data_IF_244460397041
#
_entry.id   IF_244460397041
#
_cell.length_a   1.000
_cell.length_b   1.000
_cell.length_c   1.000
_cell.angle_alpha   90.00
_cell.angle_beta   90.00
_cell.angle_gamma   90.00
#
_symmetry.space_group_name_H-M   'P 1'
#
loop_
_entity.id
_entity.type
_entity.pdbx_description
1 polymer ?
#
# COMPACT_ATOMS: atom_id res chain seq x y z
N UNK A 1 16.57 0.28 1.41
CA UNK A 1 15.41 -1.24 1.76
C UNK A 1 14.48 -1.09 1.38
N UNK A 2 13.70 -1.54 0.40
CA UNK A 2 12.40 -1.19 0.15
C UNK A 2 11.34 -2.11 0.60
N UNK A 3 10.00 -1.80 0.60
CA UNK A 3 8.73 -2.78 1.50
C UNK A 3 8.35 -3.14 0.14
N UNK A 4 7.35 -4.25 0.59
CA UNK A 4 6.16 -4.41 -0.27
C UNK A 4 5.17 -5.48 0.00
N UNK A 5 4.31 -4.97 -0.80
CA UNK A 5 3.21 -5.80 0.15
C UNK A 5 2.59 -6.82 -1.24
N UNK A 6 1.84 -8.07 -0.37
CA UNK A 6 1.07 -8.93 -1.01
C UNK A 6 -0.25 -8.60 -0.80
N UNK A 7 -0.92 -8.61 -2.65
CA UNK A 7 -2.21 -8.54 -2.17
C UNK A 7 -3.12 -9.29 -2.45
N UNK A 8 -4.51 -9.88 -2.36
CA UNK A 8 -5.33 -10.76 -2.27
C UNK A 8 -6.44 -10.20 -2.55
N UNK A 9 -7.56 -10.30 -3.48
CA UNK A 9 -8.73 -9.55 -3.60
C UNK A 9 -8.84 -8.01 -3.48
N UNK A 10 -8.10 -7.20 -3.83
CA UNK A 10 -7.64 -6.07 -3.17
C UNK A 10 -7.48 -5.89 -1.89
N UNK A 11 -6.86 -6.42 -1.27
CA UNK A 11 -6.38 -6.24 0.44
C UNK A 11 -5.61 -6.99 0.60
N UNK A 12 -4.78 -5.88 1.34
CA UNK A 12 -3.28 -6.34 1.92
C UNK A 12 -3.09 -7.75 2.77
N UNK A 13 -2.67 -8.67 2.38
CA UNK A 13 -2.50 -9.76 3.57
C UNK A 13 -1.27 -9.84 3.76
N UNK A 14 -0.05 -8.82 3.56
CA UNK A 14 1.35 -9.10 3.96
C UNK A 14 1.92 -8.06 3.48
N UNK A 15 2.94 -7.51 4.14
CA UNK A 15 4.12 -6.61 4.04
C UNK A 15 5.43 -6.74 4.36
N UNK A 16 6.50 -7.00 3.39
CA UNK A 16 7.52 -7.43 3.51
C UNK A 16 8.53 -6.33 3.32
N UNK A 17 9.88 -6.72 4.03
CA UNK A 17 10.69 -6.10 3.89
C UNK A 17 11.93 -6.39 2.75
N UNK A 18 12.05 -6.37 1.89
CA UNK A 18 13.20 -6.78 0.62
C UNK A 18 13.86 -5.89 0.11
N UNK A 19 14.77 -6.00 -1.19
CA UNK A 19 16.14 -5.66 -2.01
C UNK A 19 15.00 -4.34 -2.56
N UNK A 20 16.26 -3.18 -2.10
CA UNK A 20 15.77 -2.30 -2.94
C UNK A 20 15.45 -2.20 -4.57
N UNK A 21 14.36 -1.39 -5.05
CA UNK A 21 14.00 -1.85 -6.22
C UNK A 21 14.53 -1.76 -7.57
N UNK A 22 15.67 -0.66 -7.02
CA UNK A 22 16.73 0.03 -7.73
C UNK A 22 17.92 -0.71 -8.12
N UNK A 23 17.50 -1.95 -7.32
CA UNK A 23 19.25 -3.33 -7.08
C UNK A 23 18.67 -4.06 -7.62
N UNK A 24 19.21 -3.98 -9.18
CA UNK A 24 18.94 -5.77 -9.86
C UNK A 24 20.00 -6.23 -9.78
N UNK A 25 20.88 -6.75 -8.84
CA UNK A 25 22.42 -7.20 -8.94
C UNK A 25 22.26 -8.46 -8.93
N UNK A 26 21.54 -9.13 -7.92
CA UNK A 26 20.69 -10.38 -7.30
C UNK A 26 19.91 -10.53 -8.09
N UNK A 27 18.90 -9.61 -9.04
CA UNK A 27 17.91 -10.25 -9.29
C UNK A 27 17.79 -11.19 -10.76
N UNK A 28 17.43 -12.38 -10.34
CA UNK A 28 17.26 -13.59 -11.27
C UNK A 28 16.68 -13.16 -12.78
N UNK A 29 17.60 -13.22 -14.02
CA UNK A 29 17.40 -13.20 -15.40
C UNK A 29 16.16 -12.97 -15.76
N UNK A 30 14.97 -13.94 -15.34
CA UNK A 30 13.96 -14.28 -16.13
C UNK A 30 12.70 -13.34 -15.12
N UNK A 31 13.21 -12.30 -14.44
CA UNK A 31 12.15 -11.46 -13.53
C UNK A 31 12.65 -10.13 -14.17
N UNK A 32 11.79 -9.20 -14.41
CA UNK A 32 11.96 -7.82 -14.71
C UNK A 32 12.38 -6.99 -13.19
N UNK A 33 11.36 -7.03 -12.27
CA UNK A 33 11.09 -6.78 -11.22
C UNK A 33 11.64 -7.60 -9.66
N UNK A 34 11.86 -7.21 -8.93
CA UNK A 34 11.64 -7.36 -7.59
C UNK A 34 10.01 -7.81 -7.36
N UNK A 35 9.13 -7.38 -7.43
CA UNK A 35 7.65 -7.24 -7.20
C UNK A 35 7.35 -8.61 -8.16
N UNK A 36 7.41 -8.86 -9.32
CA UNK A 36 7.58 -10.41 -10.51
C UNK A 36 8.20 -11.12 -9.43
N UNK A 37 9.06 -11.29 -9.27
CA UNK A 37 10.26 -11.92 -8.15
C UNK A 37 9.49 -12.71 -6.64
N UNK A 38 9.03 -11.49 -6.15
CA UNK A 38 8.51 -11.98 -4.56
C UNK A 38 6.97 -12.75 -4.63
N UNK A 39 6.27 -11.88 -5.94
CA UNK A 39 5.19 -12.71 -6.22
C UNK A 39 5.20 -14.03 -6.57
N UNK A 40 6.25 -14.74 -6.87
CA UNK A 40 6.30 -16.49 -7.27
C UNK A 40 6.43 -16.73 -5.73
N UNK A 41 7.33 -15.72 -4.98
CA UNK A 41 7.07 -16.87 -3.83
C UNK A 41 5.77 -17.00 -2.60
N UNK A 42 4.51 -16.19 -3.10
CA UNK A 42 3.76 -16.22 -1.75
C UNK A 42 2.37 -16.79 -2.85
N UNK A 43 2.28 -17.85 -3.42
CA UNK A 43 1.13 -18.34 -3.99
C UNK A 43 -0.50 -18.14 -3.67
N UNK A 44 -0.56 -17.86 -2.41
CA UNK A 44 -1.46 -17.41 -2.51
C UNK A 44 -2.26 -15.62 -2.15
N UNK A 45 -1.49 -15.13 -2.39
CA UNK A 45 -1.69 -13.42 -3.35
C UNK A 45 -1.44 -13.38 -5.10
N UNK A 46 -2.31 -12.57 -5.04
CA UNK A 46 -2.76 -12.20 -6.77
C UNK A 46 -1.61 -11.02 -7.29
N UNK A 47 -0.90 -10.57 -6.05
CA UNK A 47 -0.52 -9.23 -6.63
C UNK A 47 0.59 -8.87 -5.53
N UNK A 48 1.94 -8.71 -5.71
CA UNK A 48 3.21 -7.61 -5.23
C UNK A 48 3.32 -5.99 -6.00
N UNK A 49 3.13 -5.44 -4.46
CA UNK A 49 3.40 -3.91 -5.29
C UNK A 49 4.33 -3.19 -3.90
N UNK A 50 5.13 -2.68 -4.50
CA UNK A 50 6.26 -1.93 -3.87
C UNK A 50 5.37 -0.61 -3.07
N UNK A 51 5.44 -0.82 -1.74
CA UNK A 51 4.93 0.59 -0.51
C UNK A 51 6.31 1.25 -0.35
N UNK A 52 5.88 2.24 0.66
CA UNK A 52 7.16 2.76 0.82
C UNK A 52 6.41 3.91 2.55
N UNK A 53 7.05 3.16 3.53
CA UNK A 53 6.76 3.61 4.84
C UNK A 53 6.85 4.85 5.11
N UNK A 54 7.85 6.12 4.36
CA UNK A 54 7.76 7.28 4.17
C UNK A 54 6.99 7.77 3.52
N UNK A 55 5.41 7.06 3.14
CA UNK A 55 4.12 8.05 2.74
C UNK A 55 2.98 7.84 3.41
N UNK A 56 2.45 8.82 3.70
CA UNK A 56 1.35 9.25 4.11
C UNK A 56 0.74 10.24 4.01
N UNK A 57 -1.04 9.88 3.73
CA UNK A 57 -1.68 10.81 3.71
C UNK A 57 -1.51 11.40 2.20
N UNK A 58 -1.13 10.62 1.26
CA UNK A 58 -0.13 11.02 0.06
C UNK A 58 0.59 11.67 -0.11
N UNK A 59 1.41 11.77 1.25
CA UNK A 59 2.71 12.65 1.12
C UNK A 59 3.69 12.13 1.68
N UNK A 60 5.08 12.18 1.18
CA UNK A 60 6.26 11.36 1.60
C UNK A 60 7.08 12.45 2.84
N UNK A 61 7.50 12.27 3.52
CA UNK A 61 7.96 12.79 4.44
C UNK A 61 9.57 13.54 4.59
N UNK A 62 10.51 13.14 3.19
CA UNK A 62 11.12 14.24 2.63
C UNK A 62 10.68 14.91 1.38
N UNK A 63 9.75 15.09 1.21
CA UNK A 63 8.96 15.65 0.14
C UNK A 63 9.47 15.47 -0.82
N UNK A 64 9.74 13.61 -1.21
CA UNK A 64 9.43 13.23 -2.45
C UNK A 64 7.97 13.21 -2.77
N UNK A 65 8.37 12.03 -4.30
CA UNK A 65 7.11 12.03 -4.36
C UNK A 65 6.80 10.62 -3.78
N UNK A 66 5.52 11.18 -3.59
CA UNK A 66 4.13 9.75 -2.67
C UNK A 66 4.22 8.75 -3.54
N UNK A 67 4.52 7.07 -2.58
CA UNK A 67 4.29 6.30 -3.20
C UNK A 67 2.86 5.66 -3.18
N UNK A 68 2.06 5.59 -3.78
CA UNK A 68 0.46 4.56 -4.12
C UNK A 68 -0.19 5.79 -2.46
N UNK A 69 -0.47 6.53 -2.12
CA UNK A 69 -1.01 7.18 -1.17
C UNK A 69 -0.42 6.88 0.13
N UNK A 70 -0.56 5.89 0.50
CA UNK A 70 -0.14 5.48 1.89
C UNK A 70 0.77 4.50 2.13
N UNK A 71 1.76 4.40 3.20
CA UNK A 71 2.33 3.06 3.36
C UNK A 71 1.37 1.77 3.66
N UNK A 72 1.49 0.71 2.96
CA UNK A 72 0.85 -0.25 3.23
C UNK A 72 0.31 -1.02 4.74
N UNK A 73 -0.61 -1.23 4.70
CA UNK A 73 -0.41 -2.20 6.77
C UNK A 73 -1.49 -3.26 6.22
N UNK A 74 -1.36 -4.33 6.53
CA UNK A 74 -2.16 -5.37 6.60
C UNK A 74 -3.70 -5.22 6.72
N UNK A 75 -4.79 -5.60 5.86
CA UNK A 75 -6.01 -5.22 6.15
C UNK A 75 -6.02 -3.87 5.45
N UNK A 76 -5.67 -3.37 4.83
CA UNK A 76 -5.88 -1.73 3.77
C UNK A 76 -6.44 -2.55 2.55
N UNK A 77 -7.07 -1.50 1.34
CA UNK A 77 -7.55 -1.99 0.28
C UNK A 77 -6.50 -1.34 -0.36
N UNK A 78 -6.63 -2.05 -1.59
CA UNK A 78 -5.98 -1.21 -2.75
C UNK A 78 -6.69 -1.13 -4.18
N UNK A 79 -6.53 0.30 -4.22
CA UNK A 79 -8.01 0.72 -5.49
C UNK A 79 -6.90 0.73 -6.91
N UNK A 80 -6.44 -0.41 -7.83
CA UNK A 80 -6.40 -0.42 -8.75
C UNK A 80 -6.29 0.40 -10.19
N UNK A 81 -7.51 0.89 -9.81
CA UNK A 81 -8.09 2.11 -10.64
C UNK A 81 -6.91 3.75 -10.36
N UNK A 82 -6.46 3.95 -9.28
CA UNK A 82 -5.92 5.13 -8.34
C UNK A 82 -4.57 4.54 -8.31
N UNK A 83 -4.18 3.39 -8.23
CA UNK A 83 -3.22 2.96 -7.77
C UNK A 83 -2.91 3.26 -6.00
N UNK A 84 -3.65 3.30 -5.19
CA UNK A 84 -3.16 3.67 -4.36
C UNK A 84 -3.79 2.84 -3.01
N UNK A 85 -2.72 2.51 -1.73
CA UNK A 85 -3.07 1.74 -0.74
C UNK A 85 -4.22 2.75 0.15
N UNK A 86 -5.25 2.49 0.67
CA UNK A 86 -6.19 2.74 1.18
C UNK A 86 -6.93 1.95 2.98
N UNK A 87 -6.35 3.03 3.98
CA UNK A 87 -6.90 2.36 5.46
C UNK A 87 -7.75 1.64 5.24
N UNK A 88 -8.51 1.06 6.49
CA UNK A 88 -9.80 0.43 6.60
C UNK A 88 -10.17 1.56 7.07
N UNK A 89 -11.74 1.72 7.03
CA UNK A 89 -12.63 2.57 7.38
C UNK A 89 -12.57 2.18 8.96
N UNK A 90 -12.38 3.67 9.75
CA UNK A 90 -12.95 3.33 11.42
C UNK A 90 -14.34 3.02 11.16
N UNK A 91 -14.77 2.32 12.23
CA UNK A 91 -16.03 2.05 13.16
C UNK A 91 -16.09 2.31 14.25
N UNK A 92 -16.73 3.83 14.50
CA UNK A 92 -16.86 4.19 15.74
C UNK A 92 -18.11 4.93 16.00
N UNK A 93 -18.93 4.14 16.91
CA UNK A 93 -20.04 4.76 17.33
C UNK A 93 -20.52 5.81 17.35
N UNK A 94 -21.33 6.66 17.17
CA UNK A 94 -21.42 8.17 16.80
C UNK A 94 -20.80 9.13 15.92
N UNK A 95 -19.93 8.24 14.97
CA UNK A 95 -19.12 8.88 14.00
C UNK A 95 -19.57 8.39 12.83
N UNK A 96 -19.72 9.34 11.53
CA UNK A 96 -19.25 8.61 10.18
C UNK A 96 -18.03 9.18 9.80
N UNK A 97 -17.43 8.44 8.70
CA UNK A 97 -16.24 8.57 8.21
C UNK A 97 -16.26 8.41 6.68
N UNK A 98 -15.76 9.91 5.71
CA UNK A 98 -15.76 9.80 4.64
C UNK A 98 -14.44 9.71 4.10
N UNK A 99 -14.14 9.32 2.87
CA UNK A 99 -12.74 8.86 2.34
C UNK A 99 -12.44 10.17 1.72
N UNK A 100 -11.08 10.85 2.24
CA UNK A 100 -10.52 12.10 1.42
C UNK A 100 -9.47 11.45 -0.18
N UNK A 101 -10.07 11.56 -1.13
CA UNK A 101 -9.47 11.11 -2.18
C UNK A 101 -8.40 12.27 -2.24
N UNK A 102 -7.61 12.90 -2.03
CA UNK A 102 -6.71 13.64 -2.20
C UNK A 102 -5.69 13.62 -1.30
N UNK A 103 -5.79 12.92 -0.26
CA UNK A 103 -5.32 12.21 0.76
C UNK A 103 -4.76 10.58 1.20
N UNK A 104 -5.97 10.41 0.65
CA UNK A 104 -6.70 8.52 0.81
C UNK A 104 -6.64 8.22 2.44
N UNK A 105 -7.08 9.19 2.98
CA UNK A 105 -7.48 8.71 4.60
C UNK A 105 -8.94 8.96 4.87
N UNK A 106 -9.24 8.53 5.90
CA UNK A 106 -10.84 9.02 5.98
C UNK A 106 -10.82 10.00 7.13
N UNK A 107 -11.65 10.55 6.93
CA UNK A 107 -12.08 11.92 7.84
C UNK A 107 -13.40 11.62 8.29
N UNK A 108 -13.96 11.57 9.87
CA UNK A 108 -14.52 11.17 10.60
C UNK A 108 -14.99 12.82 11.25
N UNK A 109 -16.37 12.78 11.42
CA UNK A 109 -17.97 13.64 11.45
C UNK A 109 -18.71 13.12 12.60
N UNK A 110 -18.83 13.77 13.93
CA UNK A 110 -19.67 13.29 14.81
C UNK A 110 -20.82 13.44 14.65
N UNK A 111 -22.11 12.03 14.39
CA UNK A 111 -23.23 12.47 14.07
C UNK A 111 -24.14 13.08 15.34
N UNK A 112 -25.08 14.38 14.18
CA UNK A 112 -25.48 14.62 15.50
C UNK A 112 -25.34 16.11 15.89
N UNK A 113 -23.91 16.49 15.50
CA UNK A 113 -23.25 17.84 15.12
C UNK A 113 -23.61 18.67 15.01
#
# INVERSE_FOLDING_TARGET
MAHYSFIKENKVIEVIIGIDEDDLSTLPEEFESWEEFYITQRPEADLCLRTSYNTSGNQHLDGKTALRGNYAGIGYTYDPEEDVFIPPQPVVDGWTYTLNTETWTWEGTEDGA
#
